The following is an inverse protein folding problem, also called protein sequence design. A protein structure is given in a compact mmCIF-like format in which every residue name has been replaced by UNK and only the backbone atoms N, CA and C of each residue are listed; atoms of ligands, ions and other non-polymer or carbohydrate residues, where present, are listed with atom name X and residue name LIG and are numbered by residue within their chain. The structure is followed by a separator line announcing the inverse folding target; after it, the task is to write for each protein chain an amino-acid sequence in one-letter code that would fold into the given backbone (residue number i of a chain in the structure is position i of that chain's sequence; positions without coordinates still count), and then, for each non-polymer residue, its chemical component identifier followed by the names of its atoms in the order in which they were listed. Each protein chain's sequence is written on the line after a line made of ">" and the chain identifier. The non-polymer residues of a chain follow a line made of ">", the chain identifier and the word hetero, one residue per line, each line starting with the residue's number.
data_IF_986444725594
#
_entry.id   IF_986444725594
#
_cell.length_a   1.000
_cell.length_b   1.000
_cell.length_c   1.000
_cell.angle_alpha   90.00
_cell.angle_beta   90.00
_cell.angle_gamma   90.00
#
_symmetry.space_group_name_H-M   'P 1'
#
loop_
_entity.id
_entity.type
_entity.pdbx_description
1 polymer ?
#
# COMPACT_ATOMS: atom_id res chain seq x y z
N UNK A 1 0.87 6.69 -1.19
CA UNK A 1 0.75 5.95 0.34
C UNK A 1 0.25 6.55 1.47
N UNK A 2 0.49 7.59 1.53
CA UNK A 2 0.00 8.69 2.93
C UNK A 2 -1.75 8.85 2.78
N UNK A 3 -1.81 9.76 1.11
CA UNK A 3 -3.01 9.26 0.43
C UNK A 3 -4.00 8.26 1.21
N UNK A 4 -3.44 7.05 0.61
CA UNK A 4 -4.64 6.09 0.75
C UNK A 4 -4.22 5.52 2.50
N UNK A 5 -3.69 5.79 2.80
CA UNK A 5 -3.66 5.27 4.56
C UNK A 5 -5.13 6.40 5.31
N UNK A 6 -4.62 7.40 4.83
CA UNK A 6 -5.79 8.75 5.41
C UNK A 6 -6.90 8.51 5.00
N UNK A 7 -7.28 8.54 3.20
CA UNK A 7 -8.78 7.86 3.30
C UNK A 7 -9.42 7.07 3.70
N UNK A 8 -8.06 5.45 3.76
CA UNK A 8 -8.55 4.27 4.09
C UNK A 8 -9.37 4.61 6.00
N UNK A 9 -8.83 5.12 6.64
CA UNK A 9 -8.97 5.66 8.03
C UNK A 9 -10.51 6.45 8.06
N UNK A 10 -10.20 7.30 7.33
CA UNK A 10 -11.58 7.91 7.13
C UNK A 10 -12.20 7.43 6.99
N UNK A 11 -12.25 6.36 5.79
CA UNK A 11 -13.87 5.74 5.46
C UNK A 11 -14.33 4.39 6.83
N UNK A 12 -13.05 4.09 7.73
CA UNK A 12 -13.41 3.02 8.50
C UNK A 12 -13.68 3.83 9.39
N UNK A 13 -13.82 4.73 10.02
CA UNK A 13 -13.83 5.69 11.26
C UNK A 13 -15.11 6.40 11.27
N UNK A 14 -15.42 7.43 9.66
CA UNK A 14 -16.58 8.02 10.02
C UNK A 14 -17.54 7.28 9.03
N UNK A 15 -17.29 6.31 7.88
CA UNK A 15 -18.78 6.07 7.35
C UNK A 15 -19.17 4.17 7.35
N UNK A 16 -18.30 3.79 8.19
CA UNK A 16 -18.27 2.57 8.28
C UNK A 16 -18.83 2.65 10.29
N UNK A 17 -18.09 2.87 10.96
CA UNK A 17 -18.00 2.42 12.42
C UNK A 17 -19.00 4.03 12.92
N UNK A 18 -19.10 5.02 12.62
CA UNK A 18 -20.30 6.25 13.01
C UNK A 18 -20.92 6.19 12.45
N UNK A 19 -21.34 6.03 10.98
CA UNK A 19 -22.94 5.70 10.38
C UNK A 19 -23.49 4.11 11.45
N UNK A 20 -22.87 3.35 11.47
CA UNK A 20 -22.85 2.15 11.83
C UNK A 20 -23.91 2.03 13.34
N UNK A 21 -23.26 2.92 13.59
CA UNK A 21 -23.58 3.33 15.72
C UNK A 21 -24.36 4.55 15.61
N UNK A 22 -24.77 5.19 14.98
CA UNK A 22 -25.82 6.17 14.70
C UNK A 22 -27.09 5.40 14.60
N UNK A 23 -26.86 4.16 13.49
CA UNK A 23 -28.11 2.96 13.22
C UNK A 23 -28.35 2.54 14.10
N UNK A 24 -26.98 1.95 14.86
CA UNK A 24 -27.57 0.55 16.27
C UNK A 24 -28.56 1.72 17.18
N UNK A 25 -27.86 2.45 17.96
CA UNK A 25 -28.39 3.65 18.77
C UNK A 25 -30.22 3.85 18.56
N UNK A 26 -30.10 4.04 17.12
CA UNK A 26 -31.30 4.25 17.15
C UNK A 26 -32.75 3.39 17.22
N UNK A 27 -32.01 1.96 16.73
CA UNK A 27 -32.28 0.45 16.98
C UNK A 27 -32.75 0.08 18.02
N UNK A 28 -31.83 0.79 18.95
CA UNK A 28 -31.70 0.54 20.61
C UNK A 28 -32.81 1.12 21.18
N UNK A 29 -33.09 2.46 21.00
CA UNK A 29 -33.73 3.36 21.04
C UNK A 29 -35.38 2.83 21.40
N UNK A 30 -35.74 2.36 19.89
CA UNK A 30 -36.85 1.69 19.16
C UNK A 30 -37.27 0.48 20.08
N UNK A 31 -36.31 -0.25 20.30
CA UNK A 31 -36.34 -1.82 21.08
C UNK A 31 -37.61 -1.80 22.23
N UNK A 32 -38.75 -2.81 21.72
CA UNK A 32 -39.28 -3.20 23.20
C UNK A 32 -39.06 -4.44 23.80
N UNK A 33 -38.46 -5.26 22.89
CA UNK A 33 -37.78 -6.43 23.84
C UNK A 33 -36.10 -6.67 24.05
N UNK A 34 -35.69 -7.36 24.75
CA UNK A 34 -34.37 -7.87 24.21
C UNK A 34 -33.85 -8.41 23.15
N UNK A 35 -34.28 -8.96 22.74
CA UNK A 35 -34.43 -10.13 21.21
C UNK A 35 -34.15 -8.75 20.15
N UNK A 36 -35.01 -7.79 20.25
CA UNK A 36 -34.49 -6.31 19.43
C UNK A 36 -33.49 -6.11 19.49
N UNK A 37 -32.88 -5.86 20.66
CA UNK A 37 -31.32 -5.57 20.66
C UNK A 37 -30.25 -6.26 20.63
N UNK A 38 -30.39 -7.38 20.86
CA UNK A 38 -29.85 -8.96 20.20
C UNK A 38 -29.64 -8.61 18.51
N UNK A 39 -30.17 -8.55 17.79
CA UNK A 39 -30.64 -8.29 16.61
C UNK A 39 -30.14 -7.20 15.87
N UNK A 40 -30.24 -6.26 16.94
CA UNK A 40 -29.27 -4.67 16.19
C UNK A 40 -27.92 -4.93 16.66
N UNK A 41 -27.60 -5.45 17.19
CA UNK A 41 -26.15 -6.03 18.02
C UNK A 41 -25.46 -6.72 16.81
N UNK A 42 -26.08 -8.04 16.65
CA UNK A 42 -25.39 -8.59 15.19
C UNK A 42 -25.38 -7.96 14.27
N UNK A 43 -26.61 -7.35 14.04
CA UNK A 43 -26.31 -6.67 12.36
C UNK A 43 -25.31 -5.66 12.67
N UNK A 44 -25.13 -4.45 13.90
CA UNK A 44 -23.86 -3.79 13.47
C UNK A 44 -23.00 -4.43 13.41
N UNK A 45 -22.69 -5.92 14.19
CA UNK A 45 -21.26 -6.22 13.84
C UNK A 45 -21.08 -6.75 12.86
N UNK A 46 -22.34 -7.42 12.21
CA UNK A 46 -22.13 -7.57 10.39
C UNK A 46 -22.07 -6.71 9.81
N UNK A 47 -22.71 -5.56 9.41
CA UNK A 47 -22.39 -3.95 8.93
C UNK A 47 -20.73 -3.86 9.04
N UNK A 48 -20.13 -3.42 10.35
CA UNK A 48 -18.54 -3.09 10.37
C UNK A 48 -17.53 -4.54 9.85
N UNK A 49 -18.22 -5.46 10.16
CA UNK A 49 -17.31 -6.22 9.96
C UNK A 49 -16.98 -6.63 7.98
N UNK A 50 -18.07 -6.54 7.52
CA UNK A 50 -18.06 -6.57 5.80
C UNK A 50 -17.55 -5.17 5.38
N UNK A 51 -18.07 -3.94 6.60
CA UNK A 51 -17.63 -2.49 5.73
C UNK A 51 -16.12 -2.37 6.11
N UNK A 52 -15.37 -2.67 7.02
CA UNK A 52 -14.38 -2.62 7.11
C UNK A 52 -13.07 -4.20 6.84
N UNK A 53 -14.04 -4.58 5.76
CA UNK A 53 -13.06 -5.23 4.42
C UNK A 53 -12.78 -6.77 5.54
N UNK A 54 -13.05 -6.95 6.90
CA UNK A 54 -13.35 -8.54 7.46
C UNK A 54 -13.93 -9.31 6.95
N UNK A 55 -14.44 -9.33 6.22
CA UNK A 55 -15.52 -10.52 5.23
C UNK A 55 -14.01 -11.29 4.71
N UNK A 56 -14.40 -12.81 5.16
CA UNK A 56 -13.45 -14.31 4.34
C UNK A 56 -14.07 -14.29 3.21
N UNK A 57 -14.81 -13.82 2.70
CA UNK A 57 -15.47 -13.87 1.56
C UNK A 57 -14.96 -13.11 0.13
N UNK A 58 -14.30 -12.15 0.79
CA UNK A 58 -14.05 -10.86 -0.46
C UNK A 58 -12.40 -10.93 -0.50
N UNK A 59 -11.87 -10.81 -1.70
CA UNK A 59 -10.14 -11.08 -2.17
C UNK A 59 -9.82 -9.29 -1.55
N UNK A 60 -11.16 -9.03 -0.94
CA UNK A 60 -10.28 -7.09 -0.51
C UNK A 60 -9.75 -7.21 0.42
N UNK A 61 -9.61 -8.27 1.48
CA UNK A 61 -8.33 -8.39 2.66
C UNK A 61 -6.93 -8.42 2.73
N UNK A 62 -7.03 -9.32 1.35
CA UNK A 62 -5.80 -10.05 0.71
C UNK A 62 -5.23 -8.91 0.11
N UNK A 63 -6.09 -8.14 -0.94
CA UNK A 63 -5.37 -6.66 -1.23
C UNK A 63 -4.89 -5.59 -0.69
N UNK A 64 -5.89 -5.35 0.67
CA UNK A 64 -5.23 -4.76 1.76
C UNK A 64 -4.03 -4.83 2.42
N UNK A 65 -4.14 -6.12 2.92
CA UNK A 65 -2.60 -6.63 3.52
C UNK A 65 -1.72 -6.50 2.79
N UNK A 66 -1.84 -6.70 1.69
CA UNK A 66 -0.30 -6.53 0.12
C UNK A 66 -0.29 -5.09 0.28
N UNK A 67 -1.20 -3.77 0.45
CA UNK A 67 -0.62 -2.52 0.35
C UNK A 67 -0.09 -2.24 1.25
N UNK A 68 -0.58 -2.57 2.77
CA UNK A 68 -0.02 -2.08 4.03
C UNK A 68 1.60 -2.79 3.97
N UNK A 69 1.39 -4.08 3.31
CA UNK A 69 3.18 -4.55 3.74
C UNK A 69 4.03 -3.99 2.80
N UNK A 70 3.31 -3.12 1.40
CA UNK A 70 4.20 -2.38 0.26
C UNK A 70 4.15 -1.03 1.24
N UNK A 71 3.30 -0.16 2.20
CA UNK A 71 3.87 0.78 2.90
C UNK A 71 4.95 0.78 3.82
N UNK A 72 5.01 -0.41 4.63
CA UNK A 72 5.70 -1.20 5.66
C UNK A 72 6.99 -1.40 5.18
N UNK A 73 6.95 -1.99 3.93
CA UNK A 73 8.31 -1.93 3.08
C UNK A 73 8.99 -0.87 2.92
N UNK A 74 8.36 0.08 2.60
CA UNK A 74 8.85 1.75 2.15
C UNK A 74 9.44 1.90 2.94
N UNK A 75 8.61 1.71 3.97
CA UNK A 75 9.13 2.47 5.43
C UNK A 75 11.03 1.95 5.83
N UNK A 76 10.78 0.42 5.82
CA UNK A 76 12.02 -0.13 6.31
C UNK A 76 12.72 0.33 5.22
N UNK A 77 12.80 0.70 4.12
CA UNK A 77 13.50 0.81 2.92
C UNK A 77 14.34 2.21 3.31
N UNK A 78 13.17 3.33 3.36
CA UNK A 78 13.39 4.27 4.11
C UNK A 78 14.56 4.68 5.12
N UNK A 79 14.54 4.19 6.09
CA UNK A 79 15.38 4.13 7.56
C UNK A 79 16.61 3.55 7.08
N UNK A 80 16.84 2.56 5.80
CA UNK A 80 18.30 1.77 5.75
C UNK A 80 18.69 2.82 4.55
N UNK A 81 18.07 3.59 3.53
CA UNK A 81 18.53 4.66 3.02
C UNK A 81 19.16 5.83 3.64
N UNK A 82 18.27 6.63 4.47
CA UNK A 82 18.49 7.49 5.30
C UNK A 82 20.01 7.61 6.22
N UNK A 83 19.57 5.72 6.97
CA UNK A 83 20.83 5.67 7.99
C UNK A 83 22.31 5.46 6.70
N UNK A 84 22.40 5.29 5.32
CA UNK A 84 23.53 5.26 4.69
C UNK A 84 24.09 6.58 3.99
N UNK A 85 22.55 7.50 4.15
CA UNK A 85 23.00 9.00 3.44
C UNK A 85 23.57 9.79 4.66
N UNK A 86 23.01 9.55 5.64
CA UNK A 86 23.71 10.24 6.56
C UNK A 86 24.70 9.70 7.19
N UNK A 87 25.56 8.33 7.00
CA UNK A 87 26.76 7.94 7.25
C UNK A 87 27.20 8.62 6.41
N UNK A 88 27.51 8.95 4.82
CA UNK A 88 28.46 9.65 3.90
C UNK A 88 28.19 10.49 4.46
N UNK A 89 27.32 11.62 4.49
CA UNK A 89 26.66 12.70 4.73
C UNK A 89 27.92 13.05 5.85
N UNK A 90 28.16 12.95 7.46
CA UNK A 90 28.60 12.31 8.41
C UNK A 90 30.34 12.50 8.22
N UNK A 91 30.83 11.66 7.33
CA UNK A 91 32.29 11.23 6.69
C UNK A 91 32.09 12.41 5.71
N UNK A 92 32.01 12.83 4.64
CA UNK A 92 31.93 14.20 4.10
C UNK A 92 32.40 15.21 5.32
N UNK A 93 31.51 15.54 6.00
CA UNK A 93 31.53 16.61 7.07
C UNK A 93 32.96 16.35 8.14
N UNK A 94 33.42 15.19 8.39
CA UNK A 94 34.53 14.78 9.29
C UNK A 94 35.69 15.28 8.07
N UNK A 95 35.73 15.03 6.97
CA UNK A 95 36.80 15.24 6.13
C UNK A 95 37.10 16.52 6.00
N UNK A 96 36.26 17.28 5.68
CA UNK A 96 36.26 18.54 5.03
C UNK A 96 36.50 19.10 6.39
N UNK A 97 36.37 18.93 7.91
CA UNK A 97 36.54 19.27 8.83
C UNK A 97 38.07 19.30 9.40
N UNK A 98 38.78 17.93 9.29
CA UNK A 98 39.86 17.34 9.20
C UNK A 98 40.78 18.28 8.14
N UNK A 99 40.34 18.46 6.91
CA UNK A 99 41.51 19.49 6.22
C UNK A 99 41.35 21.04 6.89
N UNK A 100 40.21 21.50 6.94
CA UNK A 100 40.61 22.45 7.90
C UNK A 100 41.09 22.61 8.86
N UNK A 101 41.21 21.92 9.80
CA UNK A 101 41.86 21.32 11.06
C UNK A 101 43.86 21.80 10.51
N UNK A 102 44.34 20.80 9.57
CA UNK A 102 45.36 20.81 8.79
C UNK A 102 45.86 22.11 8.52
N UNK A 103 44.72 22.71 7.22
CA UNK A 103 45.40 24.10 6.94
C UNK A 103 45.61 24.60 8.37
N UNK A 104 45.00 25.12 9.21
CA UNK A 104 45.14 25.57 10.43
C UNK A 104 46.66 25.76 11.30
N UNK A 105 47.26 24.45 11.03
CA UNK A 105 47.89 23.75 11.06
C UNK A 105 49.95 24.21 10.17
N UNK A 106 49.24 24.38 9.26
CA UNK A 106 49.85 24.65 8.15
C UNK A 106 50.86 23.11 7.44
N UNK A 107 50.28 21.92 7.82
CA UNK A 107 50.26 20.77 7.16
C UNK A 107 49.38 20.43 5.62
N UNK A 108 49.71 19.89 5.22
CA UNK A 108 49.26 18.85 3.86
C UNK A 108 47.79 18.17 4.22
N UNK A 109 46.22 18.99 3.88
CA UNK A 109 45.74 18.88 4.32
C UNK A 109 44.76 17.39 4.10
N UNK A 110 45.17 17.03 3.01
CA UNK A 110 44.70 15.14 2.63
C UNK A 110 46.15 14.44 2.09
N UNK A 111 46.21 13.36 2.70
CA UNK A 111 47.39 12.18 2.14
C UNK A 111 47.19 11.72 0.60
N UNK A 112 47.87 10.87 -0.31
CA UNK A 112 47.24 10.35 -1.32
C UNK A 112 46.74 8.74 -1.03
N UNK A 113 46.64 7.97 0.00
CA UNK A 113 46.47 7.43 0.61
C UNK A 113 44.70 7.43 0.89
N UNK A 114 44.22 8.45 1.43
CA UNK A 114 43.29 9.17 2.10
C UNK A 114 42.30 9.25 1.11
N UNK A 115 42.46 10.03 0.19
CA UNK A 115 42.08 10.60 -1.04
C UNK A 115 41.33 8.91 -1.79
N UNK A 116 42.26 8.26 -2.30
CA UNK A 116 41.90 7.17 -3.13
C UNK A 116 41.16 6.80 -2.08
N UNK A 117 40.98 6.24 -1.05
CA UNK A 117 40.00 5.48 0.26
C UNK A 117 38.96 6.40 -0.23
N UNK A 118 38.47 7.75 0.13
CA UNK A 118 37.36 8.27 -0.67
C UNK A 118 36.87 8.16 -1.53
N UNK A 119 37.92 8.35 -2.80
CA UNK A 119 37.43 8.18 -4.13
C UNK A 119 36.63 6.56 -4.34
N UNK A 120 37.03 6.06 -3.28
CA UNK A 120 36.90 4.44 -3.57
C UNK A 120 35.16 3.63 -2.76
N UNK A 121 35.24 5.02 -1.54
CA UNK A 121 33.76 4.69 -0.76
C UNK A 121 32.87 5.48 -1.53
N UNK A 122 33.43 6.66 -2.52
CA UNK A 122 32.00 7.59 -3.18
C UNK A 122 31.57 6.74 -4.38
N UNK A 123 32.65 6.06 -4.87
CA UNK A 123 32.26 4.75 -6.16
C UNK A 123 31.07 3.81 -5.49
N UNK A 124 31.21 3.54 -4.16
CA UNK A 124 30.54 2.16 -3.52
C UNK A 124 29.23 3.07 -3.15
N UNK A 125 29.19 4.49 -2.86
CA UNK A 125 27.93 4.67 -2.25
C UNK A 125 26.87 5.18 -3.96
N UNK A 126 27.88 5.74 -4.89
CA UNK A 126 27.17 5.94 -6.26
C UNK A 126 26.32 5.04 -6.66
N UNK A 127 27.21 3.99 -6.42
CA UNK A 127 26.67 2.33 -6.72
C UNK A 127 25.37 2.00 -6.01
N UNK A 128 25.59 1.76 -4.83
CA UNK A 128 24.62 2.04 -3.46
C UNK A 128 23.05 2.64 -4.11
N UNK A 129 23.38 4.17 -4.55
CA UNK A 129 22.33 4.93 -5.01
C UNK A 129 21.50 4.71 -5.96
N UNK A 130 22.09 4.09 -6.97
CA UNK A 130 21.88 3.98 -8.48
C UNK A 130 21.11 2.28 -8.11
N UNK A 131 21.22 1.55 -7.00
CA UNK A 131 20.54 0.56 -6.78
C UNK A 131 19.73 0.68 -6.15
N UNK A 132 19.46 1.42 -5.27
CA UNK A 132 18.25 1.61 -4.25
C UNK A 132 17.58 2.47 -5.04
N UNK A 133 17.78 2.91 -6.34
CA UNK A 133 16.78 3.47 -7.17
C UNK A 133 15.84 2.56 -7.60
N UNK A 134 16.45 1.62 -8.02
CA UNK A 134 16.00 0.67 -8.70
C UNK A 134 14.80 -0.29 -7.55
N UNK A 135 15.38 -0.54 -6.58
CA UNK A 135 14.57 -1.17 -5.36
C UNK A 135 13.27 -0.05 -5.18
N UNK A 136 13.34 1.52 -4.87
CA UNK A 136 12.24 2.13 -4.49
C UNK A 136 11.32 2.61 -6.00
N UNK A 137 11.99 1.86 -7.40
CA UNK A 137 10.86 2.13 -8.17
C UNK A 137 10.32 0.29 -8.74
N UNK A 138 10.50 -0.78 -7.92
CA UNK A 138 10.04 -1.85 -7.45
C UNK A 138 9.03 -1.73 -6.37
N UNK A 139 9.42 -1.31 -5.19
CA UNK A 139 8.60 -1.43 -4.00
C UNK A 139 7.03 -0.54 -4.41
N UNK A 140 7.21 1.13 -5.54
CA UNK A 140 6.45 1.78 -6.19
C UNK A 140 6.17 0.84 -6.99
N UNK A 141 6.12 0.06 -7.92
CA UNK A 141 5.51 -0.87 -8.93
C UNK A 141 4.44 -1.84 -8.43
N UNK A 142 4.92 -2.30 -7.23
CA UNK A 142 4.62 -3.60 -6.44
C UNK A 142 3.12 -3.18 -5.81
N UNK A 143 3.25 -2.10 -4.99
CA UNK A 143 2.30 -1.02 -4.12
C UNK A 143 1.27 -0.88 -5.78
N UNK A 144 1.67 -0.02 -6.37
CA UNK A 144 0.28 -0.09 -7.70
C UNK A 144 -0.32 -0.74 -8.27
N UNK A 145 0.46 -2.02 -7.98
CA UNK A 145 -0.33 -3.58 -8.34
C UNK A 145 -1.01 -4.05 -7.37
N UNK A 146 -0.98 -3.38 -5.95
CA UNK A 146 -1.51 -4.20 -4.94
C UNK A 146 -3.22 -3.46 -5.03
N UNK A 147 -2.22 -1.48 -5.05
CA UNK A 147 -3.83 -0.78 -5.24
C UNK A 147 -4.55 -1.08 -6.37
N UNK A 148 -4.34 -1.23 -7.61
CA UNK A 148 -5.13 -1.38 -8.73
C UNK A 148 -6.00 -2.88 -8.47
N UNK A 149 -5.45 -3.93 -7.74
CA UNK A 149 -6.03 -4.84 -7.15
C UNK A 149 -7.08 -4.67 -6.75
N UNK A 150 -7.13 -3.88 -5.63
CA UNK A 150 -8.50 -3.48 -4.43
C UNK A 150 -8.99 -2.44 -4.99
N UNK A 151 -8.92 -1.48 -5.74
CA UNK A 151 -9.70 -0.76 -6.51
C UNK A 151 -10.45 -1.69 -7.49
N UNK A 152 -9.91 -2.56 -8.29
CA UNK A 152 -11.20 -3.60 -8.80
C UNK A 152 -12.09 -4.26 -7.94
N UNK A 153 -11.41 -4.80 -7.40
CA UNK A 153 -12.18 -5.27 -6.06
C UNK A 153 -13.58 -4.42 -5.16
N UNK A 154 -12.71 -3.42 -4.90
CA UNK A 154 -14.32 -2.13 -4.73
C UNK A 154 -15.04 -2.34 -5.81
N UNK A 155 -14.71 -1.76 -6.92
CA UNK A 155 -15.66 -1.60 -7.89
C UNK A 155 -16.46 -2.76 -8.91
N UNK A 156 -16.41 -3.73 -8.08
CA UNK A 156 -16.73 -5.22 -8.36
C UNK A 156 -17.52 -5.74 -7.24
N UNK A 157 -17.77 -5.24 -6.21
CA UNK A 157 -19.14 -5.00 -5.21
C UNK A 157 -20.06 -4.39 -5.46
N UNK A 158 -20.96 -4.96 -5.38
CA UNK A 158 -22.33 -4.29 -5.54
C UNK A 158 -22.74 -3.45 -4.49
N UNK A 159 -21.90 -2.89 -3.21
CA UNK A 159 -22.44 -1.92 -2.64
C UNK A 159 -21.79 -0.15 -3.13
N UNK A 160 -22.44 0.46 -3.14
CA UNK A 160 -22.77 1.59 -3.85
C UNK A 160 -21.52 2.23 -3.33
N UNK A 161 -21.82 1.95 -1.65
CA UNK A 161 -20.88 2.61 -0.17
C UNK A 161 -19.20 2.47 -1.20
N UNK A 162 -18.92 1.26 -1.18
CA UNK A 162 -17.94 1.12 -1.71
C UNK A 162 -17.45 1.39 -3.21
N UNK A 163 -17.85 1.48 -3.61
CA UNK A 163 -17.87 1.91 -4.89
C UNK A 163 -17.22 3.85 -4.82
N UNK A 164 -18.32 4.48 -4.22
CA UNK A 164 -17.51 5.92 -4.04
C UNK A 164 -16.79 6.09 -3.31
N UNK A 165 -16.22 5.09 -2.29
CA UNK A 165 -15.26 4.69 -1.63
C UNK A 165 -13.92 4.30 -2.81
N UNK A 166 -14.10 3.43 -3.15
CA UNK A 166 -13.33 3.49 -4.50
C UNK A 166 -12.95 4.53 -5.60
N UNK A 167 -13.81 5.58 -5.88
CA UNK A 167 -13.45 6.87 -6.56
C UNK A 167 -12.77 7.85 -5.40
N UNK A 168 -13.26 8.00 -4.06
CA UNK A 168 -12.20 8.79 -3.46
C UNK A 168 -10.95 8.20 -3.35
N UNK A 169 -10.98 7.35 -3.30
CA UNK A 169 -9.39 6.37 -3.17
C UNK A 169 -8.22 7.00 -4.21
N UNK A 170 -9.25 7.06 -5.69
CA UNK A 170 -8.68 7.56 -6.77
C UNK A 170 -9.10 8.98 -7.05
N UNK A 171 -8.98 9.83 -6.74
CA UNK A 171 -10.33 11.30 -6.40
C UNK A 171 -9.03 11.81 -7.94
N UNK A 172 -7.61 11.67 -7.67
CA UNK A 172 -6.66 12.73 -8.96
C UNK A 172 -6.69 11.67 -10.24
N UNK A 173 -7.59 10.44 -10.06
CA UNK A 173 -7.48 9.37 -11.18
C UNK A 173 -6.09 9.14 -11.86
N UNK A 174 -4.92 8.95 -10.85
CA UNK A 174 -3.80 8.32 -11.06
C UNK A 174 -3.83 7.36 -11.37
N UNK A 175 -4.42 6.25 -11.02
CA UNK A 175 -4.81 4.67 -10.92
C UNK A 175 -5.80 4.50 -12.47
N UNK A 176 -6.71 5.12 -12.62
CA UNK A 176 -7.43 5.04 -13.51
C UNK A 176 -6.74 5.56 -14.83
N UNK A 177 -5.80 6.86 -14.83
CA UNK A 177 -4.96 7.13 -16.11
C UNK A 177 -4.19 5.99 -16.77
N UNK A 178 -4.04 4.80 -16.04
CA UNK A 178 -3.36 3.66 -16.36
C UNK A 178 -3.80 2.47 -16.47
N UNK A 179 -4.61 2.00 -15.92
CA UNK A 179 -5.60 1.04 -16.26
C UNK A 179 -6.89 1.39 -16.86
N UNK A 180 -7.10 1.63 -17.90
CA UNK A 180 -8.55 1.47 -18.48
C UNK A 180 -9.81 0.96 -18.19
N UNK A 181 -9.17 -0.05 -17.83
CA UNK A 181 -10.39 -0.95 -16.84
C UNK A 181 -11.06 -0.51 -15.31
N UNK A 182 -10.48 0.47 -15.32
CA UNK A 182 -11.18 1.55 -13.67
C UNK A 182 -11.75 2.26 -14.72
N UNK A 183 -11.87 2.60 -15.84
CA UNK A 183 -12.09 3.97 -16.23
C UNK A 183 -13.53 3.66 -17.50
N UNK A 184 -13.76 2.11 -17.61
CA UNK A 184 -14.70 1.84 -18.09
C UNK A 184 -15.97 2.20 -17.30
N UNK A 185 -16.99 3.02 -17.46
CA UNK A 185 -18.36 2.44 -16.65
C UNK A 185 -19.05 1.32 -16.25
N UNK A 186 -19.50 0.97 -15.39
CA UNK A 186 -20.03 -0.24 -14.95
C UNK A 186 -21.46 -0.62 -15.52
N UNK A 187 -20.98 -0.70 -16.87
CA UNK A 187 -21.61 -1.64 -17.87
C UNK A 187 -22.14 -3.44 -17.32
N UNK A 188 -23.23 -3.48 -17.37
CA UNK A 188 -23.54 -4.84 -17.36
C UNK A 188 -22.62 -6.40 -17.64
N UNK A 189 -22.40 -5.35 -18.73
CA UNK A 189 -21.31 -6.75 -19.75
C UNK A 189 -19.78 -6.53 -19.13
N UNK A 190 -19.46 -5.75 -18.48
CA UNK A 190 -18.10 -5.34 -17.58
C UNK A 190 -18.15 -6.25 -16.41
N UNK A 191 -19.16 -6.04 -15.38
CA UNK A 191 -19.45 -6.46 -14.06
C UNK A 191 -19.29 -8.41 -14.34
N UNK A 192 -19.68 -8.86 -15.62
CA UNK A 192 -19.82 -10.08 -16.15
C UNK A 192 -18.19 -10.32 -16.54
N UNK A 193 -17.20 -9.58 -17.44
CA UNK A 193 -16.13 -10.04 -16.95
C UNK A 193 -15.49 -10.22 -15.89
N UNK A 194 -15.05 -8.72 -15.11
CA UNK A 194 -14.72 -9.31 -14.20
C UNK A 194 -14.36 -10.45 -13.31
N UNK A 195 -15.82 -10.79 -13.00
CA UNK A 195 -16.14 -12.18 -12.54
C UNK A 195 -15.86 -13.51 -13.07
N UNK A 196 -15.89 -13.42 -14.35
CA UNK A 196 -15.17 -14.73 -15.14
C UNK A 196 -13.87 -14.81 -14.93
N UNK A 197 -12.44 -13.54 -14.65
CA UNK A 197 -11.20 -13.80 -14.51
C UNK A 197 -10.87 -14.17 -13.43
N UNK A 198 -12.02 -14.14 -11.90
CA UNK A 198 -11.42 -14.39 -10.82
C UNK A 198 -11.74 -16.10 -10.31
N UNK A 199 -12.55 -16.34 -11.97
CA UNK A 199 -13.24 -17.86 -12.05
C UNK A 199 -12.06 -18.88 -12.18
N UNK A 200 -11.60 -18.06 -13.14
CA UNK A 200 -10.24 -18.79 -14.26
C UNK A 200 -9.28 -19.17 -13.33
N UNK A 201 -9.33 -18.92 -12.51
CA UNK A 201 -8.13 -19.11 -11.49
C UNK A 201 -8.14 -20.86 -11.16
N UNK A 202 -9.49 -21.16 -10.77
CA UNK A 202 -9.85 -22.45 -9.99
C UNK A 202 -9.99 -23.29 -10.87
N UNK A 203 -9.46 -23.29 -11.94
CA UNK A 203 -9.76 -24.49 -13.16
C UNK A 203 -8.77 -24.79 -14.21
N UNK A 204 -7.63 -24.44 -13.71
CA UNK A 204 -5.90 -24.83 -14.31
C UNK A 204 -5.11 -25.73 -13.41
N UNK A 205 -5.98 -26.46 -12.86
CA UNK A 205 -5.19 -27.29 -11.83
C UNK A 205 -5.78 -28.81 -11.62
N UNK A 206 -6.15 -28.97 -13.10
CA UNK A 206 -6.67 -30.36 -13.46
C UNK A 206 -6.66 -30.75 -14.93
N UNK A 207 -5.20 -31.21 -15.62
CA UNK A 207 -4.75 -31.93 -16.61
C UNK A 207 -3.32 -31.87 -16.96
N UNK A 208 -2.75 -33.07 -16.44
CA UNK A 208 -1.66 -33.57 -16.29
C UNK A 208 -1.71 -34.88 -15.84
N UNK A 209 -1.83 -36.02 -16.55
CA UNK A 209 -1.72 -37.35 -15.82
C UNK A 209 -2.30 -38.32 -17.31
N UNK A 210 -1.50 -38.80 -18.08
CA UNK A 210 -0.65 -40.13 -18.93
C UNK A 210 -0.79 -39.95 -20.44
N UNK A 211 -0.35 -40.08 -20.72
CA UNK A 211 0.37 -40.92 -21.77
C UNK A 211 1.66 -41.25 -22.44
N UNK A 212 2.35 -41.61 -21.72
CA UNK A 212 3.96 -42.22 -22.93
C UNK A 212 3.99 -44.15 -22.22
N UNK A 213 3.69 -44.62 -23.52
CA UNK A 213 3.81 -46.04 -23.36
C UNK A 213 2.84 -46.99 -22.93
#
# INVERSE_FOLDING_TARGET
>A
MIHFVHQMQYYILFEVIECSWASFLEKVHQAKALDDILNAHNEFLETIKTGAFLDVKSDSLGAMEEIYLGIMRLEVWQDKFFDVCFKELDARNALASNIKASELKGEYGITAEKRFQRDEEQRVFEQYVADSQKSLEKIGTDYEFAVRRFLLALNSNNDHNLQLFGIRLDFNEYYKKRDQRLGVPLTFEHMRMSNTFFNNKGSTMSFSRHSTN
#
